data_IF_930663989448
#
_entry.id   IF_930663989448
#
_cell.length_a   1.000
_cell.length_b   1.000
_cell.length_c   1.000
_cell.angle_alpha   90.00
_cell.angle_beta   90.00
_cell.angle_gamma   90.00
#
_symmetry.space_group_name_H-M   'P 1'
#
loop_
_entity.id
_entity.type
_entity.pdbx_description
1 polymer ?
#
# COMPACT_ATOMS: atom_id res chain seq x y z
N UNK A 1 19.99 -7.91 0.94
CA UNK A 1 19.54 -6.80 0.33
C UNK A 1 18.88 -5.80 1.41
N UNK A 2 19.40 -4.77 1.18
CA UNK A 2 19.39 -3.70 1.93
C UNK A 2 18.54 -2.59 1.59
N UNK A 3 17.86 -2.70 0.37
CA UNK A 3 17.15 -1.92 -0.71
C UNK A 3 15.38 -2.05 0.35
N UNK A 4 14.60 -2.83 0.62
CA UNK A 4 13.28 -3.24 0.95
C UNK A 4 12.56 -3.75 -0.15
N UNK A 5 11.48 -3.24 -0.39
CA UNK A 5 11.07 -4.36 -1.32
C UNK A 5 11.05 -3.42 -2.62
N UNK A 6 11.47 -4.52 -3.35
CA UNK A 6 11.82 -3.97 -5.06
C UNK A 6 11.03 -3.91 -5.92
N UNK A 7 10.59 -3.21 -6.83
CA UNK A 7 9.64 -3.13 -7.82
C UNK A 7 9.72 -5.24 -8.47
N UNK A 8 10.53 -5.78 -8.43
CA UNK A 8 10.13 -6.92 -8.90
C UNK A 8 9.68 -7.83 -7.87
N UNK A 9 9.62 -7.48 -7.14
CA UNK A 9 8.65 -8.16 -5.86
C UNK A 9 7.22 -7.94 -6.32
N UNK A 10 6.51 -7.38 -6.07
CA UNK A 10 5.11 -7.01 -6.09
C UNK A 10 4.68 -7.30 -7.60
N UNK A 11 5.77 -6.79 -8.40
CA UNK A 11 5.40 -7.45 -9.94
C UNK A 11 5.79 -8.78 -10.63
N UNK A 12 6.22 -9.67 -10.03
CA UNK A 12 6.19 -10.78 -9.88
C UNK A 12 5.09 -11.90 -9.20
N UNK A 13 4.51 -11.38 -8.11
CA UNK A 13 3.18 -12.38 -7.45
C UNK A 13 2.38 -12.28 -8.27
N UNK A 14 1.90 -13.75 -8.70
CA UNK A 14 0.92 -14.72 -9.30
C UNK A 14 -0.32 -14.08 -8.29
N UNK A 15 -1.00 -14.49 -9.27
CA UNK A 15 -2.98 -14.40 -8.85
C UNK A 15 -3.42 -15.98 -8.01
N UNK A 16 -2.41 -16.30 -7.65
CA UNK A 16 -3.07 -17.43 -6.66
C UNK A 16 -3.59 -17.60 -6.02
N UNK A 17 -4.63 -17.96 -5.05
CA UNK A 17 -4.98 -17.53 -4.35
C UNK A 17 -5.20 -15.93 -3.85
N UNK A 18 -5.66 -15.23 -4.03
CA UNK A 18 -5.60 -13.94 -4.36
C UNK A 18 -6.77 -13.51 -3.07
N UNK A 19 -6.86 -12.99 -1.61
CA UNK A 19 -7.73 -12.99 -0.75
C UNK A 19 -8.44 -13.93 -0.22
N UNK A 20 -7.64 -15.02 -0.12
CA UNK A 20 -7.62 -16.32 0.55
C UNK A 20 -6.47 -16.45 1.41
N UNK A 21 -7.40 -16.95 2.90
CA UNK A 21 -6.07 -17.46 3.89
C UNK A 21 -4.59 -18.29 3.37
N UNK A 22 -4.55 -18.62 2.10
CA UNK A 22 -3.52 -19.02 1.89
C UNK A 22 -2.43 -18.37 1.03
N UNK A 23 -2.85 -17.03 0.36
CA UNK A 23 -2.08 -15.96 -0.07
C UNK A 23 -1.84 -15.18 1.44
N UNK A 24 -2.00 -14.98 2.29
CA UNK A 24 -1.68 -13.88 3.32
C UNK A 24 -0.21 -14.09 4.14
N UNK A 25 0.03 -13.41 4.85
CA UNK A 25 0.70 -13.49 5.90
C UNK A 25 2.15 -13.47 5.25
N UNK A 26 2.46 -13.03 3.15
CA UNK A 26 3.41 -13.33 2.79
C UNK A 26 3.68 -14.76 1.76
N UNK A 27 2.55 -15.32 2.00
CA UNK A 27 2.76 -16.65 1.40
C UNK A 27 2.09 -16.82 -0.29
N UNK A 28 2.54 -15.01 -0.99
CA UNK A 28 2.49 -15.03 -2.41
C UNK A 28 3.49 -16.22 -2.86
N UNK A 29 2.96 -16.23 -4.15
CA UNK A 29 3.33 -16.98 -5.39
C UNK A 29 4.21 -16.01 -6.09
N UNK A 30 5.64 -16.68 -6.43
CA UNK A 30 6.59 -16.18 -7.36
C UNK A 30 7.07 -17.27 -8.30
N UNK A 31 6.86 -17.62 -9.56
CA UNK A 31 7.62 -18.73 -10.48
C UNK A 31 9.21 -18.18 -10.32
N UNK A 32 10.24 -18.74 -9.50
CA UNK A 32 11.29 -18.76 -9.15
C UNK A 32 11.77 -19.42 -10.14
N UNK A 33 11.07 -20.61 -10.40
CA UNK A 33 11.86 -21.60 -11.19
C UNK A 33 12.23 -21.62 -12.71
N UNK A 34 11.79 -20.49 -13.35
CA UNK A 34 11.89 -20.52 -14.59
C UNK A 34 13.27 -19.49 -14.42
N UNK A 35 14.38 -19.57 -15.63
CA UNK A 35 15.85 -18.98 -15.78
C UNK A 35 15.56 -17.49 -16.23
N UNK A 36 16.28 -16.76 -16.07
CA UNK A 36 16.58 -15.45 -16.44
C UNK A 36 16.09 -15.16 -17.84
N UNK A 37 15.42 -14.29 -18.09
CA UNK A 37 14.81 -14.23 -19.61
C UNK A 37 13.25 -14.96 -19.83
N UNK A 38 12.56 -15.51 -18.58
CA UNK A 38 11.36 -16.23 -18.96
C UNK A 38 10.41 -15.85 -18.23
N UNK A 39 11.35 -15.24 -16.94
CA UNK A 39 9.98 -14.53 -15.80
C UNK A 39 9.50 -13.68 -16.15
N UNK A 40 8.25 -13.50 -16.24
CA UNK A 40 7.10 -12.80 -15.95
C UNK A 40 7.17 -11.64 -14.81
N UNK A 41 6.66 -10.47 -15.75
CA UNK A 41 6.73 -9.27 -14.50
C UNK A 41 5.31 -8.83 -15.23
N UNK A 42 4.52 -8.60 -14.39
CA UNK A 42 3.00 -8.18 -14.30
C UNK A 42 2.99 -6.60 -14.51
N UNK A 43 1.50 -6.44 -15.37
CA UNK A 43 0.83 -5.00 -15.25
C UNK A 43 -0.09 -4.88 -15.65
N UNK A 44 -0.76 -3.91 -15.28
CA UNK A 44 -2.17 -3.55 -15.98
C UNK A 44 -2.22 -3.12 -17.59
N UNK A 45 -0.77 -2.74 -17.60
CA UNK A 45 -0.87 -1.93 -19.55
C UNK A 45 -0.11 -3.44 -20.15
N UNK A 46 -0.72 -2.98 -21.25
CA UNK A 46 -0.30 -3.82 -22.43
C UNK A 46 1.23 -3.00 -22.77
N UNK A 47 2.32 -4.11 -23.55
CA UNK A 47 3.35 -3.52 -23.98
C UNK A 47 2.96 -4.31 -25.35
N UNK A 48 3.72 -3.55 -26.30
CA UNK A 48 4.22 -4.11 -27.25
C UNK A 48 4.87 -5.07 -27.96
N UNK A 49 5.50 -5.64 -28.92
CA UNK A 49 6.20 -7.08 -29.30
C UNK A 49 7.49 -5.93 -28.92
N UNK A 50 8.02 -4.77 -30.23
CA UNK A 50 8.85 -4.16 -29.43
C UNK A 50 9.25 -3.68 -28.10
N UNK A 51 8.18 -3.36 -27.42
CA UNK A 51 8.93 -3.40 -26.01
C UNK A 51 8.93 -4.18 -25.52
N UNK A 52 7.90 -5.04 -25.01
CA UNK A 52 8.73 -6.58 -24.90
C UNK A 52 10.38 -7.00 -24.93
N UNK A 53 10.90 -6.89 -26.16
CA UNK A 53 11.92 -7.13 -26.47
C UNK A 53 12.57 -6.69 -25.98
N UNK A 54 12.72 -5.08 -26.06
CA UNK A 54 12.79 -4.09 -25.41
C UNK A 54 13.39 -4.40 -23.66
N UNK A 55 12.17 -4.99 -23.43
CA UNK A 55 12.25 -4.17 -21.56
C UNK A 55 13.24 -5.69 -21.18
N UNK A 56 12.53 -7.15 -21.97
CA UNK A 56 13.13 -8.92 -21.52
C UNK A 56 14.62 -8.40 -21.90
N UNK A 57 15.33 -8.00 -22.81
CA UNK A 57 16.92 -7.86 -22.97
C UNK A 57 17.09 -7.01 -21.99
N UNK A 58 16.98 -5.45 -21.70
CA UNK A 58 17.07 -4.74 -20.32
C UNK A 58 17.03 -5.16 -19.31
N UNK A 59 15.42 -6.12 -18.52
CA UNK A 59 15.75 -6.39 -17.27
C UNK A 59 15.58 -7.96 -17.44
N UNK A 60 15.36 -8.90 -18.01
CA UNK A 60 15.40 -10.26 -18.15
C UNK A 60 14.16 -10.69 -17.72
N UNK A 61 13.09 -9.89 -17.97
CA UNK A 61 11.99 -9.88 -17.61
C UNK A 61 10.84 -9.91 -18.67
N UNK A 62 9.59 -10.86 -18.92
CA UNK A 62 8.90 -10.71 -20.14
C UNK A 62 7.74 -9.66 -19.50
N UNK A 63 7.72 -8.73 -19.78
CA UNK A 63 6.09 -7.80 -19.52
C UNK A 63 5.16 -8.72 -20.31
N UNK A 64 3.98 -8.11 -19.20
CA UNK A 64 3.07 -9.47 -19.14
C UNK A 64 1.42 -8.46 -18.33
N UNK A 65 0.52 -8.45 -19.29
CA UNK A 65 -0.33 -7.83 -19.20
C UNK A 65 -0.93 -8.49 -18.13
N UNK A 66 -1.19 -7.72 -17.13
CA UNK A 66 -2.79 -8.56 -16.04
C UNK A 66 -3.45 -7.37 -14.87
N UNK A 67 -4.24 -7.71 -15.05
CA UNK A 67 -5.05 -6.84 -14.14
C UNK A 67 -5.23 -6.85 -12.66
N UNK A 68 -4.75 -8.15 -12.20
CA UNK A 68 -4.52 -8.28 -10.28
C UNK A 68 -3.32 -7.40 -10.07
N UNK A 69 -2.33 -7.00 -10.35
CA UNK A 69 -1.54 -5.56 -9.91
C UNK A 69 -2.47 -4.53 -9.61
N UNK A 70 -3.23 -4.77 -10.06
CA UNK A 70 -4.60 -3.06 -10.02
C UNK A 70 -5.28 -3.92 -8.73
N UNK A 71 -5.76 -4.77 -8.14
CA UNK A 71 -6.29 -5.43 -7.38
C UNK A 71 -5.82 -5.41 -5.64
N UNK A 72 -6.29 -4.91 -4.72
CA UNK A 72 -6.24 -5.03 -2.95
C UNK A 72 -5.60 -6.61 -2.60
N UNK A 73 -6.52 -7.04 -3.44
CA UNK A 73 -5.61 -8.87 -3.19
C UNK A 73 -4.28 -8.72 -3.23
N UNK A 74 -3.33 -7.99 -3.97
CA UNK A 74 -1.96 -7.87 -4.23
C UNK A 74 -1.47 -7.39 -3.13
N UNK A 75 -1.92 -6.34 -2.47
CA UNK A 75 -1.40 -6.08 -0.75
C UNK A 75 -1.79 -6.63 -0.12
N UNK A 76 -3.12 -7.46 0.16
CA UNK A 76 -3.51 -8.63 0.85
C UNK A 76 -2.34 -9.78 1.18
N UNK A 77 -1.52 -9.68 0.40
CA UNK A 77 -0.57 -10.94 0.65
C UNK A 77 0.59 -10.49 1.56
N UNK A 78 0.79 -9.55 1.98
CA UNK A 78 1.46 -9.32 2.95
C UNK A 78 0.81 -8.41 4.02
N UNK A 79 0.06 -7.44 3.48
CA UNK A 79 -0.96 -6.85 4.41
C UNK A 79 -2.23 -7.88 4.82
N UNK A 80 -2.29 -8.52 5.22
CA UNK A 80 -3.32 -9.54 6.09
C UNK A 80 -2.05 -10.08 6.66
N UNK A 81 -1.63 -10.01 8.21
CA UNK A 81 -0.87 -10.57 8.73
C UNK A 81 -1.02 -11.45 9.88
N UNK A 82 -0.92 -12.56 9.84
CA UNK A 82 -1.03 -13.37 11.18
C UNK A 82 -0.08 -13.58 11.46
N UNK A 83 0.08 -13.40 13.11
CA UNK A 83 2.02 -14.11 14.19
C UNK A 83 1.36 -15.17 14.48
N UNK A 84 2.07 -15.81 14.53
CA UNK A 84 2.50 -17.55 15.55
C UNK A 84 2.63 -16.83 16.62
N UNK A 85 1.77 -17.60 17.92
CA UNK A 85 2.00 -17.30 19.12
C UNK A 85 2.10 -19.17 19.58
N UNK A 86 3.30 -18.76 20.67
CA UNK A 86 3.54 -20.10 21.82
C UNK A 86 3.28 -20.27 22.81
N UNK A 87 3.29 -21.13 23.63
CA UNK A 87 2.92 -21.08 24.77
C UNK A 87 4.32 -20.69 25.77
N UNK A 88 4.51 -21.16 27.08
CA UNK A 88 5.48 -21.34 27.99
C UNK A 88 6.55 -22.24 27.62
N UNK A 89 6.22 -23.69 26.81
CA UNK A 89 7.14 -24.55 26.36
C UNK A 89 7.56 -24.31 25.14
N UNK A 90 7.12 -23.24 24.42
CA UNK A 90 7.32 -22.89 23.41
C UNK A 90 6.92 -23.79 21.67
N UNK A 91 5.62 -24.49 22.23
CA UNK A 91 4.77 -25.15 21.13
C UNK A 91 3.42 -24.05 21.26
N UNK A 92 3.58 -24.04 19.45
CA UNK A 92 2.78 -23.77 18.83
C UNK A 92 1.47 -23.42 19.61
N UNK A 93 0.66 -22.50 20.06
CA UNK A 93 -1.33 -22.33 20.42
C UNK A 93 -1.97 -22.13 19.03
N UNK A 94 -2.00 -21.23 18.60
CA UNK A 94 -2.12 -20.40 17.19
C UNK A 94 -1.68 -19.07 16.37
N UNK A 95 -2.87 -18.23 15.95
CA UNK A 95 -2.11 -17.32 15.23
C UNK A 95 -2.63 -15.78 15.74
N UNK A 96 -2.31 -14.81 16.19
CA UNK A 96 -2.68 -13.66 16.22
C UNK A 96 -2.67 -12.90 15.07
N UNK A 97 -4.01 -12.14 14.88
CA UNK A 97 -4.01 -11.21 13.57
C UNK A 97 -3.52 -9.92 14.15
N UNK A 98 -2.41 -9.80 13.40
CA UNK A 98 -1.49 -8.67 13.79
C UNK A 98 -1.49 -7.11 13.43
N UNK A 99 -1.65 -7.42 11.68
CA UNK A 99 -2.70 -6.76 11.14
C UNK A 99 -3.54 -6.61 10.08
N UNK A 100 -4.56 -6.06 9.53
CA UNK A 100 -5.66 -7.15 9.03
C UNK A 100 -6.03 -5.98 7.47
N UNK A 101 -5.89 -5.08 7.57
CA UNK A 101 -6.23 -3.56 6.39
C UNK A 101 -6.93 -4.29 5.58
N UNK A 102 -6.16 -5.68 4.60
CA UNK A 102 -7.31 -5.92 3.22
C UNK A 102 -8.94 -6.35 4.24
N UNK A 103 -9.19 -7.75 5.24
CA UNK A 103 -9.82 -7.58 5.53
C UNK A 103 -11.06 -6.24 6.40
N UNK A 104 -10.58 -5.24 6.77
CA UNK A 104 -10.94 -4.05 7.19
C UNK A 104 -11.83 -3.62 6.19
N UNK A 105 -10.65 -3.23 4.66
CA UNK A 105 -11.52 -3.29 3.72
C UNK A 105 -12.03 -3.58 3.21
N UNK A 106 -12.46 -4.90 2.65
CA UNK A 106 -13.94 -5.35 2.40
C UNK A 106 -14.79 -5.38 3.17
N UNK A 107 -14.34 -5.31 4.65
CA UNK A 107 -15.98 -4.72 5.37
C UNK A 107 -16.54 -3.85 5.36
N UNK A 108 -15.53 -2.63 4.35
CA UNK A 108 -15.98 -1.23 4.13
C UNK A 108 -16.67 -0.47 3.17
N UNK A 109 -17.37 0.44 2.99
CA UNK A 109 -17.90 0.59 1.52
C UNK A 109 -16.69 0.77 0.25
N UNK A 110 -15.83 0.77 0.86
CA UNK A 110 -14.76 0.49 -0.51
C UNK A 110 -14.36 -0.36 -1.49
N UNK A 111 -14.89 -1.72 -0.55
CA UNK A 111 -14.63 -3.28 -1.16
C UNK A 111 -15.14 -3.46 -2.66
N UNK A 112 -16.09 -2.70 -3.17
CA UNK A 112 -16.77 -2.84 -4.22
C UNK A 112 -15.99 -1.94 -5.75
N UNK A 113 -15.53 -0.87 -5.25
CA UNK A 113 -15.43 0.63 -5.29
C UNK A 113 -14.31 1.07 -5.74
N UNK A 114 -12.92 0.92 -4.69
CA UNK A 114 -11.50 1.75 -4.29
C UNK A 114 -10.67 0.85 -3.95
N UNK A 115 -9.74 -0.06 -4.28
CA UNK A 115 -8.55 -0.67 -4.07
C UNK A 115 -8.21 -0.06 -3.36
N UNK A 116 -7.08 -0.80 -2.74
CA UNK A 116 -5.75 -0.19 -1.89
C UNK A 116 -5.27 0.89 -2.78
N UNK A 117 -4.72 1.10 -4.00
CA UNK A 117 -4.11 1.52 -4.89
C UNK A 117 -4.57 2.72 -4.54
N UNK A 118 -5.90 2.75 -4.65
CA UNK A 118 -6.70 4.31 -5.04
C UNK A 118 -6.75 4.83 -3.97
N UNK A 119 -6.35 4.66 -2.96
CA UNK A 119 -5.79 5.46 -1.86
C UNK A 119 -4.48 5.95 -1.37
N UNK A 120 -3.62 4.88 -0.95
CA UNK A 120 -2.49 4.39 -0.76
C UNK A 120 -1.16 5.09 -2.30
N UNK A 121 -1.57 4.85 -3.49
CA UNK A 121 -1.01 5.05 -4.50
C UNK A 121 -1.78 6.46 -5.14
N UNK A 122 -1.28 7.74 -4.97
CA UNK A 122 -1.78 8.85 -5.69
C UNK A 122 -2.00 8.79 -7.21
N UNK A 123 -3.04 9.26 -7.73
CA UNK A 123 -2.87 8.97 -9.26
C UNK A 123 -1.99 10.24 -10.09
N UNK A 124 -1.54 10.05 -10.79
CA UNK A 124 -0.49 11.24 -11.68
C UNK A 124 -1.71 11.66 -12.60
N UNK A 125 -1.28 13.26 -12.84
CA UNK A 125 -2.18 13.88 -13.57
C UNK A 125 -1.68 13.84 -15.23
N UNK A 126 -2.84 14.01 -15.71
CA UNK A 126 -2.57 13.05 -16.84
C UNK A 126 -2.16 12.12 -17.35
N UNK A 127 -1.64 11.46 -18.64
CA UNK A 127 -0.80 10.39 -19.32
C UNK A 127 0.43 10.73 -18.86
N UNK A 128 1.30 9.61 -17.73
CA UNK A 128 2.39 9.30 -17.79
C UNK A 128 3.42 8.32 -18.90
N UNK A 129 4.33 9.23 -19.50
CA UNK A 129 5.61 7.91 -20.27
C UNK A 129 6.41 7.38 -19.39
N UNK A 130 6.44 6.65 -19.08
CA UNK A 130 7.47 5.89 -17.93
C UNK A 130 8.76 5.08 -18.55
N UNK A 131 8.89 5.40 -19.89
CA UNK A 131 10.44 4.72 -20.32
C UNK A 131 10.59 6.00 -22.31
N UNK A 132 11.84 6.40 -21.66
CA UNK A 132 12.69 7.36 -22.40
C UNK A 132 12.70 6.46 -24.29
N UNK A 133 12.41 5.17 -23.90
CA UNK A 133 12.26 4.63 -25.40
C UNK A 133 11.40 3.98 -26.01
N UNK A 134 10.60 5.17 -26.50
CA UNK A 134 9.52 4.98 -27.34
C UNK A 134 8.10 4.54 -26.18
N UNK A 135 7.89 4.60 -25.09
CA UNK A 135 7.06 4.68 -23.97
C UNK A 135 6.03 5.29 -24.59
N UNK A 136 4.87 4.29 -24.45
CA UNK A 136 3.59 4.71 -24.65
C UNK A 136 2.66 5.62 -23.68
N UNK A 137 2.12 6.86 -24.18
CA UNK A 137 1.33 7.62 -22.60
C UNK A 137 0.65 6.47 -21.50
N UNK A 138 0.47 6.49 -20.67
CA UNK A 138 0.03 5.78 -19.59
C UNK A 138 -1.45 6.54 -18.86
N UNK A 139 -2.23 6.23 -19.02
CA UNK A 139 -3.44 6.71 -17.85
C UNK A 139 -4.20 5.68 -17.68
N UNK A 140 -5.03 5.68 -16.23
CA UNK A 140 -4.48 6.38 -14.82
C UNK A 140 -2.93 5.60 -14.73
N UNK A 141 -2.25 6.49 -14.39
CA UNK A 141 -0.78 6.00 -13.83
C UNK A 141 -0.60 6.22 -12.10
N UNK A 142 -0.13 5.40 -11.53
CA UNK A 142 -0.16 5.34 -9.88
C UNK A 142 1.09 5.67 -9.31
N UNK A 143 1.45 6.71 -8.74
CA UNK A 143 2.56 7.23 -7.97
C UNK A 143 3.32 5.98 -6.34
N UNK A 144 4.25 5.59 -6.66
CA UNK A 144 4.47 4.37 -5.83
C UNK A 144 4.65 4.71 -5.04
N UNK A 145 4.29 5.93 -4.33
CA UNK A 145 4.62 6.80 -2.73
C UNK A 145 4.19 5.91 -1.74
N UNK A 146 3.45 5.53 -1.96
CA UNK A 146 2.77 3.80 -0.59
C UNK A 146 2.29 5.10 0.38
N UNK A 147 1.22 6.00 0.59
CA UNK A 147 1.57 6.83 1.80
C UNK A 147 0.46 6.10 2.69
N UNK A 148 0.57 6.12 3.99
CA UNK A 148 0.08 5.64 5.18
C UNK A 148 -0.64 6.38 6.49
N UNK A 149 -0.26 6.16 7.16
CA UNK A 149 -1.01 7.09 8.05
C UNK A 149 0.69 7.54 8.91
N UNK A 150 1.90 6.88 8.89
CA UNK A 150 3.02 6.67 9.70
C UNK A 150 3.73 8.17 9.25
N UNK A 151 3.78 9.54 9.38
CA UNK A 151 5.05 10.18 9.40
C UNK A 151 5.79 10.12 10.21
N UNK A 152 5.40 9.84 11.37
CA UNK A 152 6.39 9.58 12.20
C UNK A 152 8.09 9.04 11.89
N UNK A 153 7.85 7.82 11.02
CA UNK A 153 9.04 6.90 10.69
C UNK A 153 9.44 7.65 9.86
N UNK A 154 8.35 8.63 8.70
CA UNK A 154 9.17 9.40 8.17
C UNK A 154 10.30 10.38 8.49
N UNK A 155 10.09 10.66 9.52
CA UNK A 155 10.41 11.51 10.42
C UNK A 155 12.32 11.20 11.04
N UNK A 156 11.92 9.94 11.75
CA UNK A 156 12.84 9.00 12.15
C UNK A 156 13.94 8.60 11.05
N UNK A 157 13.96 8.19 9.54
CA UNK A 157 14.33 7.92 8.84
C UNK A 157 15.17 9.55 8.17
N UNK A 158 14.04 10.96 8.50
CA UNK A 158 15.05 11.83 8.20
C UNK A 158 16.53 12.34 9.03
N UNK A 159 15.49 11.99 10.08
CA UNK A 159 17.12 12.50 11.21
C UNK A 159 17.74 11.35 11.38
N UNK A 160 17.59 10.37 11.36
CA UNK A 160 18.94 9.03 11.29
C UNK A 160 19.26 8.66 10.09
N UNK A 161 19.08 8.79 9.08
CA UNK A 161 18.67 7.97 7.78
C UNK A 161 20.21 7.01 8.00
N UNK A 162 21.47 8.32 8.07
CA UNK A 162 22.78 7.69 8.20
C UNK A 162 23.12 6.66 8.99
N UNK A 163 22.39 6.39 10.25
CA UNK A 163 22.82 5.70 11.47
C UNK A 163 22.26 4.45 11.03
N UNK A 164 21.46 4.60 10.38
CA UNK A 164 20.08 3.11 9.74
C UNK A 164 20.54 2.88 8.43
N UNK A 165 21.47 3.34 8.03
CA UNK A 165 22.09 2.67 6.68
C UNK A 165 20.79 3.15 5.22
N UNK A 166 20.44 3.63 5.39
CA UNK A 166 19.03 3.67 4.17
C UNK A 166 19.87 4.34 2.59
N UNK A 167 19.71 3.68 1.89
CA UNK A 167 20.31 3.91 0.82
C UNK A 167 19.06 5.05 -0.12
N UNK A 168 18.24 5.28 0.26
CA UNK A 168 17.19 6.62 -0.12
C UNK A 168 17.97 7.78 0.52
N UNK A 169 17.55 9.07 -0.59
CA UNK A 169 18.16 10.55 -0.38
C UNK A 169 16.45 10.62 0.40
N UNK A 170 17.12 11.67 1.11
CA UNK A 170 16.88 12.29 2.50
C UNK A 170 15.77 13.22 1.82
N UNK A 171 15.56 13.47 0.40
CA UNK A 171 14.44 14.18 -0.43
C UNK A 171 13.47 13.27 -0.58
N UNK A 172 13.37 12.18 -1.00
CA UNK A 172 12.41 10.93 -1.10
C UNK A 172 11.31 10.46 0.24
N UNK A 173 12.32 10.94 1.66
CA UNK A 173 11.73 10.45 2.84
C UNK A 173 10.38 11.75 2.80
N UNK A 174 11.35 13.27 3.07
CA UNK A 174 11.02 14.09 2.75
C UNK A 174 9.16 14.42 1.89
N UNK A 175 9.53 13.99 0.58
CA UNK A 175 8.53 14.05 -0.35
C UNK A 175 7.48 12.63 0.12
N UNK A 176 7.68 11.36 0.40
CA UNK A 176 6.57 10.66 0.90
C UNK A 176 6.06 11.34 2.26
N UNK A 177 6.39 11.77 3.55
CA UNK A 177 5.77 12.97 4.63
C UNK A 177 4.92 13.39 4.03
N UNK A 178 5.15 14.19 3.05
CA UNK A 178 4.68 15.63 3.10
C UNK A 178 3.14 14.94 2.01
N UNK A 179 3.38 14.03 0.64
CA UNK A 179 2.29 13.25 0.44
C UNK A 179 1.54 12.39 1.41
N UNK A 180 1.97 11.66 2.50
CA UNK A 180 1.23 11.24 3.54
C UNK A 180 0.69 12.55 4.07
N UNK A 181 0.81 13.23 4.58
CA UNK A 181 0.55 14.77 5.50
C UNK A 181 -0.84 15.07 4.73
N UNK A 182 -0.54 15.50 3.48
CA UNK A 182 -1.80 15.76 2.61
C UNK A 182 -2.90 15.03 2.31
N UNK A 183 -2.77 13.52 2.41
CA UNK A 183 -3.59 12.48 2.36
C UNK A 183 -4.48 12.68 3.96
N UNK A 184 -3.20 12.83 4.62
CA UNK A 184 -4.38 12.66 6.14
C UNK A 184 -4.74 13.64 6.83
N UNK A 185 -4.51 15.09 5.78
CA UNK A 185 -5.40 15.91 6.57
C UNK A 185 -6.39 16.23 5.32
N UNK A 186 -6.23 16.37 4.06
CA UNK A 186 -7.43 16.73 2.86
C UNK A 186 -8.29 14.99 2.71
N UNK A 187 -7.60 13.95 2.83
CA UNK A 187 -8.57 12.87 2.25
C UNK A 187 -9.00 11.73 3.23
N UNK A 188 -8.39 11.63 4.33
CA UNK A 188 -8.76 10.45 5.14
C UNK A 188 -9.34 10.70 6.02
N UNK A 189 -10.25 11.54 6.75
CA UNK A 189 -11.57 12.33 7.42
C UNK A 189 -12.15 13.36 7.20
N UNK A 190 -13.14 13.64 7.37
CA UNK A 190 -13.89 14.89 7.52
C UNK A 190 -14.08 15.19 8.79
N UNK A 191 -13.54 15.77 9.42
CA UNK A 191 -13.85 16.51 11.24
C UNK A 191 -14.87 17.62 11.48
N UNK A 192 -15.75 17.79 12.09
CA UNK A 192 -16.69 18.58 12.27
C UNK A 192 -16.75 18.63 13.90
N UNK A 193 -16.85 19.81 14.50
CA UNK A 193 -17.49 20.15 15.77
C UNK A 193 -18.64 20.61 15.87
N UNK A 194 -19.34 20.02 16.60
CA UNK A 194 -20.99 19.63 17.08
C UNK A 194 -20.76 20.00 18.25
N UNK A 195 -21.64 21.52 18.38
CA UNK A 195 -21.83 21.89 19.70
C UNK A 195 -20.50 21.38 20.94
N UNK A 196 -20.08 22.71 20.92
CA UNK A 196 -19.28 23.25 22.02
C UNK A 196 -19.82 23.73 23.17
N UNK A 197 -19.66 23.61 24.45
CA UNK A 197 -20.98 23.59 25.84
C UNK A 197 -20.24 23.33 27.01
N UNK A 198 -20.69 23.78 28.21
CA UNK A 198 -20.21 23.25 29.25
C UNK A 198 -21.76 23.06 30.17
N UNK A 199 -21.17 21.59 30.76
CA UNK A 199 -22.62 20.64 31.12
C UNK A 199 -21.87 20.98 32.36
N UNK A 200 -23.25 21.85 33.67
CA UNK A 200 -22.34 21.22 35.19
C UNK A 200 -21.01 21.57 35.25
N UNK A 201 -20.50 22.40 34.60
CA UNK A 201 -18.88 23.05 34.85
C UNK A 201 -18.15 22.13 34.08
N UNK A 202 -18.57 21.50 33.02
CA UNK A 202 -17.44 20.53 32.94
C UNK A 202 -17.84 21.21 30.61
N UNK A 203 -16.14 20.95 30.71
CA UNK A 203 -16.59 21.12 29.12
C UNK A 203 -16.71 19.87 28.31
N UNK A 204 -18.33 19.76 27.49
CA UNK A 204 -18.46 18.97 27.00
C UNK A 204 -18.34 19.53 25.76
N UNK A 205 -17.92 18.44 24.56
CA UNK A 205 -18.31 18.92 22.72
C UNK A 205 -18.35 17.90 22.28
N UNK A 206 -19.15 17.56 21.65
CA UNK A 206 -19.13 16.59 20.44
C UNK A 206 -18.29 16.68 19.16
N UNK A 207 -17.43 15.64 18.80
CA UNK A 207 -16.43 15.86 17.58
C UNK A 207 -17.26 14.44 16.97
N UNK A 208 -17.80 15.04 15.50
CA UNK A 208 -17.95 14.29 14.52
C UNK A 208 -17.34 13.83 13.84
N UNK A 209 -16.80 12.63 13.10
CA UNK A 209 -15.58 12.31 12.32
C UNK A 209 -16.56 11.34 10.87
N UNK A 210 -16.73 12.19 10.09
CA UNK A 210 -17.29 11.31 9.01
C UNK A 210 -15.74 11.31 8.09
N UNK A 211 -14.90 9.80 8.28
CA UNK A 211 -14.34 9.27 7.50
C UNK A 211 -15.36 8.07 6.18
N UNK A 212 -14.72 9.24 4.84
CA UNK A 212 -15.97 9.64 3.79
C UNK A 212 -16.71 8.22 3.42
N UNK A 213 -17.37 7.75 4.70
CA UNK A 213 -18.87 7.27 4.87
C UNK A 213 -19.36 6.81 6.48
N UNK A 214 -18.43 6.83 7.15
CA UNK A 214 -18.52 6.28 8.74
C UNK A 214 -18.73 7.58 9.52
N UNK A 215 -19.89 7.38 10.04
CA UNK A 215 -19.84 8.52 11.03
C UNK A 215 -19.61 8.00 12.25
N UNK A 216 -18.37 8.34 13.23
CA UNK A 216 -18.02 7.96 14.15
C UNK A 216 -18.12 9.29 15.07
N UNK A 217 -19.05 8.60 16.40
CA UNK A 217 -19.58 10.06 16.98
C UNK A 217 -18.58 9.76 18.55
N UNK A 218 -17.30 10.71 18.63
CA UNK A 218 -16.89 10.61 19.85
C UNK A 218 -17.87 11.76 21.34
N UNK A 219 -18.09 11.15 22.17
CA UNK A 219 -18.29 11.99 23.54
C UNK A 219 -17.37 12.46 24.22
N UNK A 220 -16.89 12.87 24.56
CA UNK A 220 -15.50 13.20 25.41
C UNK A 220 -16.04 13.84 26.52
N UNK A 221 -16.21 13.23 27.62
CA UNK A 221 -16.61 13.99 29.22
C UNK A 221 -15.01 14.26 29.74
N UNK A 222 -14.78 15.80 29.74
CA UNK A 222 -13.83 16.03 30.80
C UNK A 222 -13.99 16.61 32.01
#
# INVERSE_FOLDING_TARGET
ALDGNSCTLCHQIEDVAFGEPESFSGHYTIDAELPTGERLIYSRFAVSEQGTAIMQGASGFIPTQSTHTAQAELCATCHTLYTPYVDDTATFVGEFPEQTPYLEWLSSAYADSTPCQGCHMPQAEGAVVTSITGGEPREPFFKHTFVGGNTYLMDIFLAHGAEMATTAGSEHFAFTREQTLAQLQERAAAVSLEGVGFADSTLAFNIAVEAQRAKLRLVVET
#
